data_IF_630185884386
#
_entry.id   IF_630185884386
#
_cell.length_a   1.000
_cell.length_b   1.000
_cell.length_c   1.000
_cell.angle_alpha   90.00
_cell.angle_beta   90.00
_cell.angle_gamma   90.00
#
_symmetry.space_group_name_H-M   'P 1'
#
loop_
_entity.id
_entity.type
_entity.pdbx_description
1 polymer ?
#
# COMPACT_ATOMS: atom_id res chain seq x y z
N UNK A 1 -7.65 -24.08 4.31
CA UNK A 1 -6.82 -24.84 5.22
C UNK A 1 -5.63 -23.46 4.71
N UNK A 2 -4.71 -23.22 6.17
CA UNK A 2 -3.81 -21.85 6.09
C UNK A 2 -3.03 -22.41 4.90
N UNK A 3 -2.58 -21.52 3.99
CA UNK A 3 -1.09 -22.23 3.25
C UNK A 3 0.04 -21.46 4.31
N UNK A 4 0.91 -22.58 3.87
CA UNK A 4 2.32 -22.84 4.63
C UNK A 4 3.20 -21.78 4.57
N UNK A 5 3.70 -21.42 5.64
CA UNK A 5 4.98 -19.66 4.99
C UNK A 5 6.31 -20.64 5.38
N UNK A 6 6.86 -20.12 4.95
CA UNK A 6 8.51 -20.12 5.16
C UNK A 6 9.14 -19.16 5.73
N UNK A 7 9.89 -19.14 6.78
CA UNK A 7 10.64 -18.14 7.50
C UNK A 7 11.76 -17.49 6.98
N UNK A 8 12.27 -17.14 5.84
CA UNK A 8 13.70 -16.59 5.29
C UNK A 8 14.50 -16.04 6.13
N UNK A 9 14.19 -15.19 7.20
CA UNK A 9 15.22 -14.41 7.81
C UNK A 9 14.28 -13.57 8.98
N UNK A 10 15.17 -13.42 9.96
CA UNK A 10 14.80 -13.55 11.51
C UNK A 10 16.10 -12.20 12.07
N UNK A 11 15.27 -10.90 12.42
CA UNK A 11 16.03 -10.22 13.27
C UNK A 11 15.60 -9.57 14.64
N UNK A 12 16.49 -9.85 15.81
CA UNK A 12 15.55 -8.92 17.05
C UNK A 12 16.06 -7.56 16.66
N UNK A 13 14.43 -6.15 16.99
CA UNK A 13 14.55 -4.94 16.85
C UNK A 13 13.81 -4.22 17.51
N UNK A 14 14.59 -3.31 18.13
CA UNK A 14 13.50 -2.64 19.56
C UNK A 14 12.38 -3.49 20.40
N UNK A 15 13.17 -4.60 20.78
CA UNK A 15 12.36 -5.55 21.53
C UNK A 15 11.13 -6.51 20.98
N UNK A 16 11.20 -6.65 19.58
CA UNK A 16 10.11 -7.27 18.91
C UNK A 16 11.01 -7.79 17.73
N UNK A 17 10.43 -8.17 16.84
CA UNK A 17 10.91 -8.94 15.60
C UNK A 17 10.87 -8.54 14.36
N UNK A 18 11.51 -8.22 13.64
CA UNK A 18 11.62 -8.08 12.26
C UNK A 18 11.65 -9.36 11.08
N UNK A 19 10.98 -10.06 10.57
CA UNK A 19 10.85 -11.41 10.30
C UNK A 19 10.60 -10.98 8.21
N UNK A 20 10.98 -12.12 7.60
CA UNK A 20 10.50 -12.11 6.14
C UNK A 20 10.40 -13.58 5.91
N UNK A 21 9.61 -13.60 5.36
CA UNK A 21 8.52 -15.11 4.97
C UNK A 21 8.19 -15.10 3.00
N UNK A 22 8.40 -16.21 2.97
CA UNK A 22 8.04 -16.72 1.53
C UNK A 22 6.59 -17.59 1.85
N UNK A 23 5.66 -17.74 1.29
CA UNK A 23 4.69 -18.17 0.75
C UNK A 23 3.99 -18.48 -0.99
N UNK A 24 3.13 -20.06 -1.36
CA UNK A 24 3.02 -19.97 -2.36
C UNK A 24 1.48 -19.45 -2.12
N UNK A 25 1.31 -18.28 -3.38
CA UNK A 25 0.12 -17.49 -3.35
C UNK A 25 -0.80 -18.27 -4.20
N UNK A 26 -1.86 -18.28 -3.85
CA UNK A 26 -3.10 -18.88 -4.47
C UNK A 26 -3.36 -17.85 -5.36
N UNK A 27 -3.55 -16.49 -5.16
CA UNK A 27 -4.39 -15.38 -5.92
C UNK A 27 -2.88 -15.17 -6.98
N UNK A 28 -1.90 -15.19 -6.75
CA UNK A 28 -1.34 -14.84 -8.11
C UNK A 28 -0.39 -15.83 -8.90
N UNK A 29 -0.66 -17.20 -8.14
CA UNK A 29 -0.57 -18.42 -8.83
C UNK A 29 1.41 -18.47 -8.72
N UNK A 30 2.22 -17.70 -8.03
CA UNK A 30 3.54 -17.63 -7.75
C UNK A 30 4.08 -17.78 -6.53
N UNK A 31 5.37 -17.77 -6.19
CA UNK A 31 5.55 -17.74 -5.14
C UNK A 31 6.17 -16.18 -4.94
N UNK A 32 5.60 -15.49 -3.62
CA UNK A 32 5.62 -14.29 -2.84
C UNK A 32 6.27 -14.35 -1.35
N UNK A 33 6.83 -13.20 -1.46
CA UNK A 33 7.28 -12.59 -0.02
C UNK A 33 6.68 -11.61 0.19
N UNK A 34 6.78 -11.23 1.56
CA UNK A 34 6.31 -10.36 2.76
C UNK A 34 7.60 -10.28 3.64
N UNK A 35 7.83 -8.99 4.30
CA UNK A 35 8.14 -9.00 5.53
C UNK A 35 7.21 -8.79 6.47
N UNK A 36 7.53 -9.08 7.96
CA UNK A 36 6.84 -8.55 9.24
C UNK A 36 7.30 -7.83 10.08
N UNK A 37 6.97 -6.70 10.72
CA UNK A 37 7.28 -6.07 12.39
C UNK A 37 6.52 -6.63 13.41
N UNK A 38 6.45 -7.45 13.98
CA UNK A 38 6.16 -7.83 15.34
C UNK A 38 6.44 -7.00 16.66
N UNK A 39 5.80 -6.43 16.96
CA UNK A 39 6.05 -5.26 18.01
C UNK A 39 6.33 -5.83 19.46
N UNK A 40 6.95 -5.78 20.47
CA UNK A 40 7.25 -6.35 21.78
C UNK A 40 5.62 -6.61 22.24
N UNK A 41 5.11 -7.87 22.67
CA UNK A 41 4.09 -7.56 23.49
C UNK A 41 3.65 -6.20 24.99
N UNK A 42 2.67 -5.59 24.21
CA UNK A 42 2.48 -4.36 25.46
C UNK A 42 1.48 -4.82 26.72
N UNK A 43 -0.02 -5.76 26.33
CA UNK A 43 -1.02 -6.21 27.19
C UNK A 43 -1.42 -7.66 26.86
N UNK A 44 -2.18 -7.91 26.94
CA UNK A 44 -2.59 -9.43 26.76
C UNK A 44 -3.84 -9.39 25.26
N UNK A 45 -4.11 -8.00 24.60
CA UNK A 45 -5.00 -8.05 23.57
C UNK A 45 -3.85 -8.17 22.41
N UNK A 46 -4.12 -9.20 21.06
CA UNK A 46 -3.33 -8.77 20.17
C UNK A 46 -3.05 -7.34 19.49
N UNK A 47 -2.15 -7.62 18.93
CA UNK A 47 -2.03 -6.00 18.13
C UNK A 47 -2.62 -6.00 17.15
N UNK A 48 -3.33 -4.41 16.60
CA UNK A 48 -3.65 -4.03 15.06
C UNK A 48 -2.56 -3.81 14.07
N UNK A 49 -2.99 -3.92 12.74
CA UNK A 49 -2.20 -4.17 11.37
C UNK A 49 -1.82 -3.22 10.74
N UNK A 50 -1.09 -2.53 10.70
CA UNK A 50 -0.86 -1.56 9.28
C UNK A 50 -0.03 -2.37 8.18
N UNK A 51 -0.89 -2.30 7.18
CA UNK A 51 -0.12 -2.59 5.51
C UNK A 51 0.65 -1.66 5.08
N UNK A 52 2.42 -1.88 4.47
CA UNK A 52 2.93 -0.73 3.97
C UNK A 52 2.49 -0.96 2.23
N UNK A 53 2.70 -0.46 1.67
CA UNK A 53 2.69 -1.13 -0.17
C UNK A 53 3.66 0.08 -0.58
N UNK A 54 4.64 -0.51 -0.90
CA UNK A 54 5.67 -0.03 -1.55
C UNK A 54 5.76 0.55 -2.73
N UNK A 55 6.11 1.63 -3.22
CA UNK A 55 6.26 2.16 -4.84
C UNK A 55 6.91 1.16 -6.20
N UNK A 56 7.33 1.67 -7.30
CA UNK A 56 7.34 1.17 -8.60
C UNK A 56 8.85 0.57 -7.87
N UNK A 57 9.46 -0.41 -8.49
CA UNK A 57 10.46 -1.56 -8.77
C UNK A 57 11.05 -1.75 -7.17
N UNK A 58 10.52 -1.52 -6.13
CA UNK A 58 10.79 -1.85 -4.73
C UNK A 58 9.97 -3.70 -4.63
N UNK A 59 10.69 -3.74 -3.32
CA UNK A 59 10.13 -5.20 -2.99
C UNK A 59 9.74 -5.03 -1.33
N UNK A 60 9.49 -6.31 -0.54
CA UNK A 60 9.36 -6.29 0.65
C UNK A 60 10.24 -5.35 1.38
N UNK A 61 11.72 -5.71 1.18
CA UNK A 61 12.79 -5.03 1.91
C UNK A 61 12.98 -3.90 1.75
N UNK A 62 12.75 -2.76 1.08
CA UNK A 62 12.81 -1.30 0.96
C UNK A 62 12.21 -0.34 1.92
N UNK A 63 11.19 -0.86 2.29
CA UNK A 63 10.49 0.05 3.39
C UNK A 63 11.10 -0.90 4.79
N UNK A 64 11.49 -1.56 4.83
CA UNK A 64 11.95 -2.53 6.12
C UNK A 64 13.00 -2.01 6.64
N UNK A 65 13.96 -1.70 5.59
CA UNK A 65 15.38 -1.65 5.79
C UNK A 65 15.86 -0.02 5.60
N UNK A 66 14.86 0.82 5.01
CA UNK A 66 15.07 2.24 4.62
C UNK A 66 14.23 3.34 5.71
N UNK A 67 13.10 2.91 6.06
CA UNK A 67 11.97 4.13 6.64
C UNK A 67 12.51 4.73 8.09
N UNK A 68 12.96 3.37 8.67
CA UNK A 68 12.94 3.48 10.37
C UNK A 68 11.67 3.55 10.77
N UNK A 69 10.39 2.66 10.22
CA UNK A 69 9.30 2.51 11.05
C UNK A 69 9.24 1.83 12.33
N UNK A 70 10.36 0.88 12.42
CA UNK A 70 10.29 -0.29 13.81
C UNK A 70 10.21 0.38 15.07
N UNK A 71 11.35 1.20 15.02
CA UNK A 71 11.00 1.57 16.58
C UNK A 71 9.56 2.58 16.95
N UNK A 72 8.98 3.09 16.24
CA UNK A 72 7.81 3.46 16.83
C UNK A 72 7.05 2.90 16.99
N UNK A 73 6.81 1.62 15.87
CA UNK A 73 5.78 0.78 15.67
C UNK A 73 6.15 -0.53 16.84
N UNK A 74 7.33 -0.66 17.52
CA UNK A 74 7.33 -0.96 18.91
C UNK A 74 7.08 -0.26 20.11
N UNK A 75 6.50 1.28 20.19
CA UNK A 75 6.36 2.28 21.12
C UNK A 75 5.15 2.33 20.81
N UNK A 76 4.28 2.12 19.79
CA UNK A 76 2.92 2.61 19.48
C UNK A 76 2.21 0.97 19.41
N UNK A 77 3.03 -0.17 19.63
CA UNK A 77 2.25 -2.02 19.69
C UNK A 77 1.44 -1.84 18.03
N UNK A 78 2.26 -1.60 17.38
CA UNK A 78 1.94 -1.66 15.85
C UNK A 78 2.25 -2.96 15.08
N UNK A 79 1.64 -4.11 14.34
CA UNK A 79 2.54 -4.34 13.41
C UNK A 79 2.47 -3.88 12.01
N UNK A 80 3.53 -4.34 11.22
CA UNK A 80 3.98 -3.52 10.29
C UNK A 80 3.76 -4.93 9.27
N UNK A 81 3.18 -5.14 8.11
CA UNK A 81 3.49 -5.54 7.13
C UNK A 81 3.36 -5.32 5.67
N UNK A 82 4.50 -5.43 5.24
CA UNK A 82 5.40 -4.90 3.92
C UNK A 82 5.30 -6.02 2.83
N UNK A 83 3.99 -6.11 2.22
CA UNK A 83 4.03 -7.63 1.27
C UNK A 83 5.61 -6.79 -0.03
N UNK A 84 5.66 -7.43 -1.32
CA UNK A 84 6.31 -7.22 -2.48
C UNK A 84 5.11 -6.88 -3.00
N UNK A 85 6.19 -5.89 -4.26
CA UNK A 85 4.89 -4.97 -4.95
C UNK A 85 4.33 -5.51 -6.35
N UNK A 86 4.76 -7.09 -6.57
CA UNK A 86 3.89 -7.75 -7.82
C UNK A 86 4.60 -9.20 -7.51
N UNK A 87 4.33 -9.91 -8.42
CA UNK A 87 4.35 -11.21 -8.58
C UNK A 87 6.08 -10.84 -9.41
N UNK A 88 6.63 -12.36 -9.36
CA UNK A 88 7.95 -12.59 -9.83
C UNK A 88 8.27 -13.75 -9.55
N UNK A 89 8.98 -14.28 -10.56
CA UNK A 89 9.45 -15.39 -11.16
C UNK A 89 9.72 -15.63 -12.53
N UNK A 90 11.16 -16.48 -13.15
CA UNK A 90 10.70 -16.73 -14.86
C UNK A 90 9.84 -16.89 -15.27
N UNK A 91 8.82 -17.61 -14.47
CA UNK A 91 7.56 -17.99 -15.52
C UNK A 91 6.65 -16.68 -15.47
N UNK A 92 6.92 -15.78 -14.44
CA UNK A 92 5.88 -14.60 -14.80
C UNK A 92 6.58 -13.48 -15.73
N UNK A 93 5.13 -12.75 -16.16
CA UNK A 93 5.46 -12.14 -17.42
C UNK A 93 6.39 -10.58 -17.22
N UNK A 94 7.24 -10.00 -17.40
CA UNK A 94 7.26 -8.82 -17.43
C UNK A 94 7.76 -8.27 -18.64
N UNK A 95 8.22 -6.72 -18.48
CA UNK A 95 8.71 -5.89 -18.97
C UNK A 95 10.38 -5.42 -19.19
N UNK A 96 10.40 -4.64 -20.34
CA UNK A 96 11.92 -4.13 -20.04
C UNK A 96 11.87 -2.58 -19.36
N UNK A 97 10.48 -2.13 -19.03
CA UNK A 97 10.51 -1.29 -18.65
C UNK A 97 9.94 -0.55 -17.23
N UNK A 98 10.74 -0.25 -15.94
CA UNK A 98 10.70 -0.15 -14.64
C UNK A 98 9.19 0.24 -14.26
N UNK A 99 8.54 0.31 -15.37
CA UNK A 99 6.88 1.02 -14.78
C UNK A 99 6.05 0.12 -15.12
N UNK A 100 6.02 -1.11 -15.42
CA UNK A 100 5.51 -2.57 -15.97
C UNK A 100 6.26 -3.76 -15.34
N UNK A 101 4.95 -4.47 -15.43
CA UNK A 101 5.45 -6.30 -14.52
C UNK A 101 6.19 -5.99 -13.85
N UNK A 102 7.40 -6.88 -13.63
CA UNK A 102 7.89 -7.10 -12.23
C UNK A 102 8.27 -5.62 -11.34
N UNK A 103 7.85 -5.97 -10.12
CA UNK A 103 8.27 -4.37 -9.03
C UNK A 103 7.19 -3.53 -9.52
N UNK A 104 6.09 -3.54 -10.55
CA UNK A 104 5.06 -2.83 -10.86
C UNK A 104 3.78 -3.03 -10.93
N UNK A 105 3.19 -3.72 -10.31
CA UNK A 105 1.88 -4.54 -9.58
C UNK A 105 0.44 -3.56 -10.07
N UNK A 106 0.91 -2.38 -9.87
CA UNK A 106 -0.20 -1.63 -9.23
C UNK A 106 -1.66 -1.87 -8.27
N UNK A 107 -1.27 -2.56 -8.09
CA UNK A 107 -2.54 -3.34 -6.94
C UNK A 107 -3.55 -3.38 -7.53
N UNK A 108 -3.92 -3.84 -8.67
CA UNK A 108 -4.83 -4.18 -9.43
C UNK A 108 -4.83 -5.59 -10.02
N UNK A 109 -6.31 -6.19 -10.67
CA UNK A 109 -6.06 -7.30 -11.26
C UNK A 109 -6.16 -7.48 -12.73
N UNK A 110 -4.71 -7.83 -13.32
CA UNK A 110 -5.15 -7.72 -14.09
C UNK A 110 -5.65 -8.90 -14.98
N UNK A 111 -6.58 -8.57 -16.02
CA UNK A 111 -7.69 -9.37 -17.44
C UNK A 111 -6.78 -9.36 -18.61
N UNK A 112 -5.71 -9.19 -19.00
CA UNK A 112 -5.25 -9.36 -20.55
C UNK A 112 -4.01 -9.60 -19.75
N UNK A 113 -3.78 -10.73 -21.03
CA UNK A 113 -2.58 -11.71 -21.42
C UNK A 113 -1.62 -10.78 -21.83
N UNK A 114 0.11 -11.13 -21.26
CA UNK A 114 0.35 -12.43 -20.87
C UNK A 114 -0.14 -12.13 -18.78
N UNK A 115 -0.65 -10.92 -18.40
CA UNK A 115 -0.25 -10.53 -17.00
C UNK A 115 -1.66 -10.96 -15.93
N UNK A 116 -2.90 -11.39 -16.38
CA UNK A 116 -4.01 -11.91 -16.12
C UNK A 116 -3.71 -13.27 -15.25
N UNK A 117 -2.68 -14.04 -15.49
CA UNK A 117 -2.40 -14.78 -15.00
C UNK A 117 -1.77 -14.99 -13.78
N UNK A 118 -0.90 -13.77 -13.69
CA UNK A 118 0.29 -13.59 -12.49
C UNK A 118 -0.55 -12.60 -11.23
N UNK A 119 -0.95 -11.06 -12.42
CA UNK A 119 -1.03 -10.02 -11.84
C UNK A 119 -2.26 -9.90 -11.08
N UNK A 120 -2.67 -10.13 -9.56
CA UNK A 120 -3.73 -10.46 -9.53
C UNK A 120 -3.70 -9.48 -7.64
N UNK A 121 -2.66 -8.45 -7.87
CA UNK A 121 -2.42 -7.94 -6.59
C UNK A 121 -3.67 -6.82 -5.60
N UNK A 122 -4.68 -6.79 -6.36
CA UNK A 122 -5.87 -6.59 -5.59
C UNK A 122 -6.49 -7.30 -4.65
N UNK A 123 -6.51 -8.85 -5.37
CA UNK A 123 -7.34 -9.92 -4.25
C UNK A 123 -6.21 -10.33 -3.41
N UNK A 124 -4.73 -10.29 -3.64
CA UNK A 124 -4.03 -10.93 -3.18
C UNK A 124 -3.46 -9.72 -1.34
N UNK A 125 -3.91 -8.22 -1.86
CA UNK A 125 -3.57 -7.44 -0.51
C UNK A 125 -4.74 -7.66 0.32
N UNK A 126 -6.04 -7.49 -0.18
CA UNK A 126 -7.00 -7.24 0.29
C UNK A 126 -7.45 -8.44 0.98
N UNK A 127 -7.54 -10.12 0.38
CA UNK A 127 -7.89 -11.20 1.16
C UNK A 127 -7.19 -12.15 0.99
N UNK A 128 -6.27 -12.76 0.59
CA UNK A 128 -5.04 -13.35 0.94
C UNK A 128 -3.96 -13.28 2.08
N UNK A 129 -3.58 -12.03 1.54
CA UNK A 129 -2.25 -11.38 2.59
C UNK A 129 -2.43 -11.46 4.02
N UNK A 130 -4.22 -10.68 4.21
CA UNK A 130 -4.42 -10.48 5.61
C UNK A 130 -5.08 -11.89 6.19
N UNK A 131 -5.66 -12.65 5.29
CA UNK A 131 -5.94 -13.96 6.01
C UNK A 131 -4.80 -14.98 6.47
N UNK A 132 -3.81 -14.68 5.77
CA UNK A 132 -2.14 -15.30 5.86
C UNK A 132 -1.87 -15.02 7.09
N UNK A 133 -2.32 -13.46 7.23
CA UNK A 133 -1.26 -13.01 8.34
C UNK A 133 -2.16 -13.41 9.64
N UNK A 134 -3.41 -13.06 9.65
CA UNK A 134 -4.39 -13.74 10.41
C UNK A 134 -4.25 -15.09 11.45
N UNK A 135 -4.22 -16.19 10.06
CA UNK A 135 -3.57 -17.10 10.31
C UNK A 135 -2.58 -17.69 11.14
N UNK A 136 -1.17 -17.02 10.83
CA UNK A 136 0.35 -17.38 11.50
C UNK A 136 0.87 -16.49 12.81
N UNK A 137 -0.33 -15.17 13.03
CA UNK A 137 0.35 -14.47 13.80
C UNK A 137 -0.96 -14.21 14.71
N UNK A 138 -0.61 -13.61 15.89
CA UNK A 138 -1.70 -13.00 17.08
C UNK A 138 -1.60 -11.45 16.79
N UNK A 139 -2.73 -11.54 15.74
CA UNK A 139 -2.84 -9.85 15.52
C UNK A 139 -4.76 -9.81 15.66
N UNK A 140 -5.11 -8.09 15.84
CA UNK A 140 -6.32 -8.14 16.03
C UNK A 140 -7.29 -7.79 14.26
N UNK A 141 -8.26 -7.77 14.38
CA UNK A 141 -8.75 -7.47 13.41
C UNK A 141 -8.80 -6.00 12.86
N UNK A 142 -8.48 -5.26 13.35
CA UNK A 142 -7.76 -3.36 13.18
C UNK A 142 -6.96 -3.63 12.51
N UNK A 143 -7.46 -2.99 10.76
CA UNK A 143 -6.50 -2.75 10.21
C UNK A 143 -6.38 -1.58 9.41
N UNK A 144 -5.24 -0.98 9.09
CA UNK A 144 -4.53 0.50 8.10
C UNK A 144 -3.64 0.10 7.28
N UNK A 145 -4.10 1.09 6.60
CA UNK A 145 -3.54 0.75 5.13
C UNK A 145 -2.28 2.18 4.69
N UNK A 146 -1.12 1.99 4.27
CA UNK A 146 -0.20 2.96 4.35
C UNK A 146 0.74 2.39 3.01
N UNK A 147 0.82 3.65 2.04
CA UNK A 147 2.19 3.48 0.92
C UNK A 147 2.33 4.57 -0.01
N UNK A 148 3.59 4.30 -0.48
CA UNK A 148 4.19 5.44 -1.19
C UNK A 148 4.28 4.95 -2.99
N UNK A 149 4.04 6.17 -3.38
CA UNK A 149 4.29 6.37 -4.98
C UNK A 149 3.03 5.32 -5.76
N UNK A 150 3.10 4.74 -6.30
CA UNK A 150 2.38 3.52 -6.79
C UNK A 150 1.66 3.04 -5.64
N UNK A 151 2.35 2.52 -4.62
CA UNK A 151 1.92 2.06 -3.12
C UNK A 151 0.65 2.94 -2.70
N UNK A 152 1.45 4.31 -2.37
CA UNK A 152 0.04 5.62 -2.08
C UNK A 152 -1.07 5.28 -2.79
N UNK A 153 -1.20 4.85 -4.21
CA UNK A 153 -2.23 4.82 -4.97
C UNK A 153 -2.82 3.43 -4.80
N UNK A 154 -2.08 2.34 -4.76
CA UNK A 154 -2.69 1.17 -4.18
C UNK A 154 -3.58 1.49 -2.80
N UNK A 155 -2.91 2.16 -1.72
CA UNK A 155 -3.62 2.12 0.26
C UNK A 155 -5.03 2.74 -0.55
N UNK A 156 -4.65 4.23 -0.72
CA UNK A 156 -5.87 5.14 -1.43
C UNK A 156 -7.17 4.14 -2.78
N UNK A 157 -6.22 3.66 -3.19
CA UNK A 157 -7.92 2.90 -4.08
C UNK A 157 -8.11 1.47 -3.37
N UNK A 158 -7.66 0.56 -2.73
CA UNK A 158 -7.83 -0.41 -1.95
C UNK A 158 -8.94 -0.24 -0.76
N UNK A 159 -8.46 1.18 -0.41
CA UNK A 159 -9.08 1.66 0.52
C UNK A 159 -10.75 2.39 0.32
N UNK A 160 -10.76 3.09 -0.82
CA UNK A 160 -12.24 3.41 -1.47
C UNK A 160 -12.95 2.74 -1.58
N UNK A 161 -12.32 1.67 -2.24
CA UNK A 161 -13.18 0.15 -2.84
C UNK A 161 -13.66 -0.33 -1.57
N UNK A 162 -12.92 -0.59 -0.55
CA UNK A 162 -13.45 -1.06 0.52
C UNK A 162 -13.50 -0.42 1.74
N UNK A 163 -14.25 0.39 1.93
CA UNK A 163 -14.79 1.23 3.04
C UNK A 163 -14.59 0.98 4.64
N UNK A 164 -14.94 -0.32 4.77
CA UNK A 164 -15.53 -0.66 6.28
C UNK A 164 -14.14 -1.56 6.31
N UNK A 165 -13.10 -1.45 5.72
CA UNK A 165 -11.77 -2.77 6.06
C UNK A 165 -11.34 -1.61 7.11
N UNK A 166 -10.67 -0.40 5.98
CA UNK A 166 -9.32 0.06 6.90
C UNK A 166 -10.29 1.23 7.79
N UNK A 167 -9.22 1.33 9.44
CA UNK A 167 -9.53 2.06 9.87
C UNK A 167 -9.01 3.92 9.27
N UNK A 168 -7.87 3.99 8.95
CA UNK A 168 -7.50 5.06 8.13
C UNK A 168 -6.48 4.94 7.38
N UNK A 169 -5.98 5.66 6.57
CA UNK A 169 -5.49 5.36 5.21
C UNK A 169 -4.27 6.90 5.17
N UNK A 170 -2.96 6.38 4.63
CA UNK A 170 -2.01 7.53 4.43
C UNK A 170 -1.11 7.09 3.69
N UNK A 171 -0.46 8.42 2.79
CA UNK A 171 0.03 8.04 1.93
C UNK A 171 1.05 8.73 1.65
N UNK A 172 2.20 8.38 0.94
CA UNK A 172 3.75 9.81 0.58
C UNK A 172 3.17 10.12 -0.94
N UNK A 173 3.47 10.90 -1.44
CA UNK A 173 3.41 10.82 -2.86
C UNK A 173 2.61 10.15 -3.63
N UNK A 174 1.67 10.35 -3.48
CA UNK A 174 0.46 9.48 -3.76
C UNK A 174 0.19 9.52 -5.59
N UNK A 175 0.18 8.46 -6.43
CA UNK A 175 -0.50 8.44 -7.90
C UNK A 175 -1.81 8.56 -7.55
N UNK A 176 -2.35 9.88 -7.23
CA UNK A 176 -4.17 10.11 -7.70
C UNK A 176 -5.10 9.49 -8.40
N UNK A 177 -4.62 10.06 -9.69
CA UNK A 177 -5.22 9.86 -10.60
C UNK A 177 -4.53 9.20 -12.15
N UNK A 178 -4.53 7.96 -11.82
CA UNK A 178 -3.95 6.75 -13.14
C UNK A 178 -4.62 6.78 -14.15
N UNK A 179 -5.86 7.19 -14.08
CA UNK A 179 -6.24 7.28 -15.75
C UNK A 179 -6.05 8.38 -16.59
N UNK A 180 -5.39 9.69 -16.05
CA UNK A 180 -4.74 11.06 -16.64
C UNK A 180 -3.05 10.99 -16.84
N UNK A 181 -2.45 10.16 -16.07
CA UNK A 181 -1.19 10.03 -15.74
C UNK A 181 -0.44 9.20 -16.70
N UNK A 182 0.75 9.07 -16.96
CA UNK A 182 1.70 8.23 -17.85
C UNK A 182 1.82 6.79 -17.68
N UNK A 183 2.26 7.01 -16.03
CA UNK A 183 2.83 5.63 -15.55
C UNK A 183 0.72 5.08 -15.85
N UNK A 184 -0.01 5.43 -14.93
CA UNK A 184 -1.24 5.19 -15.07
C UNK A 184 -1.87 4.24 -15.99
N UNK A 185 -1.74 5.39 -17.16
CA UNK A 185 -2.19 4.81 -18.55
C UNK A 185 -1.28 3.83 -19.22
N UNK A 186 -0.47 3.74 -19.24
CA UNK A 186 0.67 2.53 -19.38
C UNK A 186 -0.06 1.16 -18.72
N UNK A 187 0.22 1.39 -17.47
CA UNK A 187 -0.24 0.09 -16.69
C UNK A 187 -1.54 -0.16 -17.21
N UNK A 188 -2.72 0.62 -16.92
CA UNK A 188 -3.88 0.38 -17.36
C UNK A 188 -4.57 -0.20 -18.53
N UNK A 189 -3.40 0.21 -19.33
CA UNK A 189 -3.73 0.04 -20.98
C UNK A 189 -3.35 -1.91 -21.15
N UNK A 190 -1.90 -1.75 -20.24
CA UNK A 190 -1.05 -2.97 -20.47
C UNK A 190 -2.18 -4.11 -19.41
N UNK A 191 -2.37 -4.13 -18.35
CA UNK A 191 -3.30 -4.92 -17.43
C UNK A 191 -4.61 -5.25 -18.08
N UNK A 192 -5.33 -3.94 -18.30
CA UNK A 192 -6.82 -4.19 -17.88
C UNK A 192 -7.48 -3.96 -19.58
N UNK A 193 -6.27 -3.44 -20.64
CA UNK A 193 -7.40 -3.62 -21.93
C UNK A 193 -7.51 -2.24 -22.14
N UNK A 194 -8.12 -1.68 -23.50
CA UNK A 194 -8.31 -0.29 -23.48
C UNK A 194 -9.43 0.74 -23.16
N UNK A 195 -10.46 -0.68 -22.74
CA UNK A 195 -11.73 0.03 -22.16
C UNK A 195 -11.41 0.98 -20.55
N UNK A 196 -11.72 2.05 -20.90
CA UNK A 196 -11.52 3.09 -20.01
C UNK A 196 -12.31 3.14 -18.55
N UNK A 197 -13.12 2.17 -18.76
CA UNK A 197 -14.42 2.33 -18.13
C UNK A 197 -14.12 1.74 -16.57
N UNK A 198 -13.26 0.51 -17.74
CA UNK A 198 -12.46 -0.63 -16.30
C UNK A 198 -11.86 0.02 -15.76
N UNK A 199 -11.05 1.13 -15.86
CA UNK A 199 -9.68 1.61 -15.17
C UNK A 199 -10.53 2.58 -14.35
N UNK A 200 -11.60 3.12 -14.42
CA UNK A 200 -12.35 3.81 -13.09
C UNK A 200 -12.52 3.53 -12.17
N UNK A 201 -12.40 2.10 -11.84
CA UNK A 201 -12.56 0.96 -10.34
C UNK A 201 -11.13 0.86 -9.78
N UNK A 202 -9.99 1.71 -10.37
CA UNK A 202 -8.46 1.75 -9.97
C UNK A 202 -8.04 3.13 -9.79
N UNK A 203 -9.42 4.53 -10.29
CA UNK A 203 -8.56 5.98 -9.90
C UNK A 203 -9.40 6.66 -8.61
N UNK A 204 -8.50 6.92 -7.60
CA UNK A 204 -8.93 7.08 -6.55
C UNK A 204 -9.51 8.40 -6.45
N UNK A 205 -9.37 9.47 -7.35
CA UNK A 205 -10.45 10.30 -7.71
C UNK A 205 -11.43 9.81 -8.16
N UNK A 206 -11.77 9.37 -9.25
CA UNK A 206 -13.08 8.58 -9.61
C UNK A 206 -13.85 8.16 -8.71
N UNK A 207 -13.08 7.18 -7.73
CA UNK A 207 -13.69 6.17 -6.55
C UNK A 207 -14.32 7.44 -5.22
N UNK A 208 -13.03 8.32 -4.92
CA UNK A 208 -13.94 9.90 -4.16
C UNK A 208 -14.29 10.20 -4.62
N UNK A 209 -15.00 10.54 -5.76
CA UNK A 209 -16.17 11.55 -6.45
C UNK A 209 -17.48 10.68 -6.17
N UNK A 210 -17.17 9.27 -6.37
CA UNK A 210 -18.29 8.23 -6.92
C UNK A 210 -19.17 8.22 -4.88
N UNK A 211 -18.14 8.60 -4.39
CA UNK A 211 -19.12 8.03 -2.80
C UNK A 211 -19.74 9.24 -2.13
N UNK A 212 -20.69 8.62 -2.05
CA UNK A 212 -22.50 9.34 -1.13
C UNK A 212 -21.24 10.42 -0.27
N UNK A 213 -21.66 11.66 -0.63
CA UNK A 213 -20.88 13.14 0.31
C UNK A 213 -21.07 12.87 1.62
N UNK A 214 -22.03 11.92 2.47
CA UNK A 214 -22.31 12.16 4.19
C UNK A 214 -21.53 10.42 4.67
N UNK A 215 -20.82 9.70 3.83
CA UNK A 215 -20.03 8.63 3.88
C UNK A 215 -18.57 8.88 3.77
N UNK A 216 -18.31 9.15 5.08
CA UNK A 216 -16.84 9.34 5.34
C UNK A 216 -16.09 8.34 6.20
N UNK A 217 -16.17 6.61 6.03
CA UNK A 217 -15.22 5.80 6.56
C UNK A 217 -14.23 5.90 7.24
N UNK A 218 -13.22 6.53 6.71
CA UNK A 218 -12.11 7.12 7.57
C UNK A 218 -11.22 7.56 6.77
N UNK A 219 -10.71 8.96 7.53
CA UNK A 219 -9.87 9.49 7.43
C UNK A 219 -8.26 9.42 6.65
N UNK A 220 -7.95 10.69 5.72
CA UNK A 220 -6.89 10.18 4.83
C UNK A 220 -5.97 11.59 5.24
N UNK A 221 -4.87 10.91 5.69
CA UNK A 221 -2.98 11.46 5.62
C UNK A 221 -2.36 11.56 4.64
N UNK A 222 -1.97 12.68 4.05
CA UNK A 222 -1.08 12.39 2.26
C UNK A 222 0.42 13.40 2.97
N UNK A 223 1.70 12.86 2.84
CA UNK A 223 2.72 14.06 2.36
C UNK A 223 3.09 13.57 1.29
N UNK A 224 3.58 14.95 0.81
CA UNK A 224 3.73 15.66 -0.73
C UNK A 224 4.88 16.41 -0.35
N UNK A 225 5.70 16.29 -0.57
CA UNK A 225 7.41 16.84 -1.24
C UNK A 225 7.14 18.37 -2.40
N UNK A 226 7.64 18.67 -2.25
CA UNK A 226 7.45 20.07 -3.37
C UNK A 226 8.68 20.35 -4.61
N UNK A 227 9.78 19.73 -4.22
CA UNK A 227 10.78 19.32 -4.96
C UNK A 227 10.78 17.77 -5.59
N UNK A 228 9.96 17.10 -5.13
CA UNK A 228 9.55 15.42 -5.85
C UNK A 228 9.41 15.68 -7.71
N UNK A 229 10.30 15.13 -8.33
CA UNK A 229 10.32 15.48 -9.61
C UNK A 229 8.84 14.52 -10.64
N UNK A 230 7.94 14.37 -9.90
CA UNK A 230 7.29 13.36 -10.38
C UNK A 230 6.05 14.27 -9.89
N UNK A 231 6.28 15.04 -9.19
CA UNK A 231 4.69 15.73 -8.57
C UNK A 231 3.85 16.17 -9.80
N UNK A 232 4.10 16.76 -10.97
CA UNK A 232 3.87 17.69 -12.16
C UNK A 232 2.83 16.58 -12.65
N UNK A 233 4.00 15.58 -13.19
CA UNK A 233 3.72 14.62 -14.17
C UNK A 233 2.76 13.30 -14.25
N UNK A 234 2.79 12.83 -13.13
CA UNK A 234 2.56 11.71 -12.35
C UNK A 234 1.91 11.57 -11.38
N UNK A 235 1.39 12.49 -10.46
CA UNK A 235 0.87 12.08 -9.15
C UNK A 235 0.12 13.32 -8.84
N UNK A 236 -0.11 14.43 -8.94
CA UNK A 236 -1.37 15.58 -8.84
C UNK A 236 -1.72 15.28 -7.75
N UNK A 237 -1.07 15.56 -6.48
CA UNK A 237 -2.35 15.01 -5.23
C UNK A 237 -3.39 16.04 -5.35
N UNK A 238 -2.80 17.24 -5.53
CA UNK A 238 -4.49 18.63 -5.46
C UNK A 238 -5.46 18.03 -6.41
N UNK A 239 -5.46 17.31 -7.06
CA UNK A 239 -6.61 16.69 -7.62
C UNK A 239 -7.53 15.90 -6.68
N UNK A 240 -7.16 14.76 -5.99
CA UNK A 240 -7.96 14.50 -4.82
C UNK A 240 -8.16 15.42 -3.78
N UNK A 241 -7.63 16.43 -3.25
CA UNK A 241 -7.51 17.15 -2.41
C UNK A 241 -8.93 17.96 -2.49
N UNK A 242 -8.74 18.72 -3.76
CA UNK A 242 -10.38 19.27 -4.60
C UNK A 242 -11.14 18.80 -4.26
N UNK A 243 -11.12 17.34 -4.82
CA UNK A 243 -12.48 16.29 -4.65
C UNK A 243 -12.51 16.38 -3.12
N UNK A 244 -11.94 15.99 -2.53
CA UNK A 244 -12.14 15.83 -1.02
C UNK A 244 -12.38 16.81 -0.15
N UNK A 245 -12.32 18.26 -0.63
CA UNK A 245 -12.78 19.17 -0.31
C UNK A 245 -14.12 19.17 -0.45
N UNK A 246 -14.68 18.99 -2.19
CA UNK A 246 -15.91 18.94 -2.41
C UNK A 246 -17.07 18.08 -1.65
N UNK A 247 -16.72 17.07 -1.90
CA UNK A 247 -17.25 16.01 -1.07
C UNK A 247 -17.28 15.85 0.84
N UNK A 248 -16.38 16.56 1.18
CA UNK A 248 -16.24 17.36 2.41
C UNK A 248 -15.37 15.91 3.30
N UNK A 249 -14.70 15.34 2.57
CA UNK A 249 -13.98 14.21 2.86
C UNK A 249 -12.87 14.88 3.91
N UNK A 250 -12.86 13.81 5.12
CA UNK A 250 -11.45 14.28 6.13
C UNK A 250 -9.93 14.14 5.37
N UNK A 251 -9.71 14.48 4.42
CA UNK A 251 -8.14 14.79 3.96
C UNK A 251 -7.37 15.30 4.56
N UNK A 252 -6.39 15.35 5.06
CA UNK A 252 -5.16 16.08 5.46
C UNK A 252 -4.56 15.86 4.34
N UNK A 253 -4.22 16.73 3.52
CA UNK A 253 -2.38 16.98 2.66
C UNK A 253 -1.39 17.89 3.39
N UNK A 254 -0.27 17.43 3.60
CA UNK A 254 0.59 18.35 4.44
C UNK A 254 2.14 18.54 2.73
N UNK A 255 2.45 19.64 2.42
CA UNK A 255 3.00 20.27 2.03
C UNK A 255 4.22 19.73 2.76
N UNK A 256 5.74 19.53 2.10
CA UNK A 256 6.94 19.01 2.92
C UNK A 256 7.66 20.15 1.90
N UNK A 257 8.32 21.19 2.19
CA UNK A 257 9.17 21.62 1.31
C UNK A 257 10.66 21.03 1.29
N UNK A 258 10.64 21.45 0.30
CA UNK A 258 12.30 20.92 -0.36
C UNK A 258 12.75 19.60 -0.66
N UNK A 259 11.56 18.39 0.23
CA UNK A 259 11.89 17.02 0.02
C UNK A 259 11.27 16.45 -1.23
N UNK A 260 11.58 15.43 -1.62
CA UNK A 260 11.85 14.70 -2.81
C UNK A 260 11.11 13.42 -2.61
N UNK A 261 11.13 12.67 -4.12
CA UNK A 261 10.37 10.94 -4.27
C UNK A 261 10.94 10.39 -3.41
N UNK A 262 12.06 10.40 -2.53
CA UNK A 262 12.87 9.30 -1.97
C UNK A 262 12.49 8.52 -0.88
N UNK A 263 13.23 7.85 -0.45
CA UNK A 263 12.77 7.37 0.67
C UNK A 263 13.48 7.94 2.11
N UNK A 264 14.42 8.83 2.16
CA UNK A 264 14.70 10.05 2.94
C UNK A 264 13.72 10.94 2.97
N UNK A 265 12.63 11.46 2.50
CA UNK A 265 11.21 11.63 2.66
C UNK A 265 10.59 10.83 3.21
N UNK A 266 9.85 9.68 3.07
CA UNK A 266 9.84 8.59 3.87
C UNK A 266 10.47 8.18 5.36
N UNK A 267 11.15 8.41 6.11
CA UNK A 267 12.08 8.16 6.87
C UNK A 267 12.11 9.17 7.58
N UNK A 268 11.93 10.39 7.40
CA UNK A 268 11.81 11.99 7.63
C UNK A 268 10.43 11.86 9.03
N UNK A 269 9.38 11.21 7.85
CA UNK A 269 7.85 11.81 8.45
C UNK A 269 7.07 10.23 8.73
N UNK A 270 7.55 9.29 8.32
CA UNK A 270 6.89 7.70 8.89
C UNK A 270 6.65 7.67 10.15
N UNK A 271 7.26 8.40 10.88
CA UNK A 271 6.83 8.22 12.75
C UNK A 271 5.43 9.23 12.97
N UNK A 272 5.58 10.30 11.88
CA UNK A 272 3.93 10.88 12.36
C UNK A 272 2.56 10.09 11.25
N UNK A 273 2.78 9.40 10.15
CA UNK A 273 1.82 8.29 10.00
C UNK A 273 1.82 7.45 10.71
N UNK A 274 2.49 6.89 11.42
CA UNK A 274 2.33 5.57 12.30
C UNK A 274 1.96 6.18 13.57
N UNK A 275 1.67 7.45 13.89
CA UNK A 275 0.60 7.83 15.24
C UNK A 275 -0.17 8.40 14.77
N UNK A 276 -0.54 9.30 13.72
CA UNK A 276 -1.99 9.16 13.01
C UNK A 276 -2.47 8.06 12.81
N UNK A 277 -2.30 6.77 12.31
CA UNK A 277 -2.68 4.99 12.26
C UNK A 277 -3.13 4.48 13.59
N UNK A 278 -2.09 4.84 14.54
CA UNK A 278 -2.04 4.41 15.86
C UNK A 278 -3.65 4.92 16.92
N UNK A 279 -3.94 5.83 16.59
CA UNK A 279 -5.26 7.03 16.91
C UNK A 279 -6.24 6.16 16.45
N UNK A 280 -6.46 5.73 15.36
CA UNK A 280 -7.64 5.00 14.83
C UNK A 280 -7.69 3.64 15.15
N UNK A 281 -6.53 2.98 15.19
CA UNK A 281 -6.38 1.43 15.62
C UNK A 281 -6.46 1.39 16.95
N UNK A 282 -6.13 1.92 18.12
CA UNK A 282 -6.33 2.05 19.53
C UNK A 282 -7.90 2.10 19.86
N UNK A 283 -8.61 3.12 18.87
CA UNK A 283 -10.19 4.37 19.42
C UNK A 283 -10.78 3.09 19.15
#
# INVERSE_FOLDING_TARGET
MSSSIELLEEHRMFGGWQQRYRHQSSSLNCSMTFSIYLPPPRDDNPPPVLYWLSGLTCNDENFTQKAGAQRVAAELGLVLVMPDTSPRGDDVANDEGYDLGQGAGFYLNATQSPWAEHFRMYDYVIDELPQLIAGHFSVSDKQSICGHSMGGHGALMLALRNPQRFRSVSAFAPIVNPCQVPWGRKALTAYLGEDEGQWLQYDSCHLLSSMPKDQHPFPILIDQGDGDQFLADQLQPSKLVELARQHGWPLHMRAQPGYDHSYFTIATFIEEHLRFHAQWLHG
#
